data_IF_649908525804
#
_entry.id   IF_649908525804
#
_cell.length_a   1.000
_cell.length_b   1.000
_cell.length_c   1.000
_cell.angle_alpha   90.00
_cell.angle_beta   90.00
_cell.angle_gamma   90.00
#
_symmetry.space_group_name_H-M   'P 1'
#
loop_
_entity.id
_entity.type
_entity.pdbx_description
1 polymer ?
#
# COMPACT_ATOMS: atom_id res chain seq x y z
N UNK A 1 2.65 -7.84 -3.20
CA UNK A 1 2.18 -8.11 -4.95
C UNK A 1 2.16 -9.42 -5.54
N UNK A 2 1.33 -10.10 -5.47
CA UNK A 2 1.03 -11.68 -6.17
C UNK A 2 1.84 -11.98 -7.22
N UNK A 3 1.80 -12.80 -7.56
CA UNK A 3 2.53 -13.75 -9.37
C UNK A 3 2.40 -12.22 -10.62
N UNK A 4 3.06 -11.54 -11.27
CA UNK A 4 2.85 -10.15 -12.36
C UNK A 4 2.60 -11.18 -13.39
N UNK A 5 1.79 -11.45 -14.08
CA UNK A 5 0.64 -11.81 -15.63
C UNK A 5 -0.57 -11.69 -15.52
N UNK A 6 -1.07 -11.62 -16.53
CA UNK A 6 -1.97 -11.43 -16.75
C UNK A 6 -3.30 -12.38 -16.33
N UNK A 7 -4.37 -11.76 -16.55
CA UNK A 7 -5.86 -12.05 -15.72
C UNK A 7 -5.82 -13.53 -15.94
N UNK A 8 -5.95 -14.15 -17.32
CA UNK A 8 -6.86 -15.18 -17.51
C UNK A 8 -5.52 -16.14 -17.63
N UNK A 9 -4.09 -15.83 -17.24
CA UNK A 9 -3.13 -16.82 -16.55
C UNK A 9 -3.61 -17.16 -15.30
N UNK A 10 -3.89 -16.33 -14.65
CA UNK A 10 -3.47 -16.13 -13.18
C UNK A 10 -4.94 -17.20 -12.26
N UNK A 11 -4.05 -17.83 -11.63
CA UNK A 11 -4.65 -19.22 -10.99
C UNK A 11 -5.55 -18.38 -9.77
N UNK A 12 -7.12 -19.26 -9.53
CA UNK A 12 -8.12 -18.46 -9.08
C UNK A 12 -7.41 -18.61 -7.13
N UNK A 13 -6.64 -19.87 -6.90
CA UNK A 13 -5.78 -19.59 -5.09
C UNK A 13 -4.89 -18.42 -5.14
N UNK A 14 -4.40 -18.13 -6.13
CA UNK A 14 -3.37 -16.33 -5.76
C UNK A 14 -4.23 -15.43 -6.18
N UNK A 15 -5.48 -15.54 -6.73
CA UNK A 15 -6.40 -14.10 -6.49
C UNK A 15 -6.68 -14.18 -5.22
N UNK A 16 -7.63 -15.23 -4.86
CA UNK A 16 -7.97 -15.25 -2.85
C UNK A 16 -6.77 -15.52 -2.22
N UNK A 17 -5.80 -15.58 -1.96
CA UNK A 17 -4.61 -15.38 -1.32
C UNK A 17 -4.17 -13.94 -1.62
N UNK A 18 -4.36 -12.80 -2.73
CA UNK A 18 -3.79 -11.73 -2.62
C UNK A 18 -5.12 -10.54 -2.14
N UNK A 19 -6.30 -11.43 -2.01
CA UNK A 19 -7.34 -10.71 -1.51
C UNK A 19 -7.64 -11.03 -0.68
N UNK A 20 -7.43 -11.91 0.16
CA UNK A 20 -6.86 -12.11 1.87
C UNK A 20 -5.42 -11.66 2.18
N UNK A 21 -4.39 -11.02 1.86
CA UNK A 21 -3.92 -10.66 2.01
C UNK A 21 -3.58 -9.27 2.35
N UNK A 22 -4.04 -8.47 1.36
CA UNK A 22 -4.11 -7.27 0.77
C UNK A 22 -5.47 -6.58 1.37
N UNK A 23 -6.39 -6.98 1.98
CA UNK A 23 -7.96 -6.52 2.32
C UNK A 23 -8.07 -7.35 2.97
N UNK A 24 -8.44 -8.33 3.13
CA UNK A 24 -9.31 -9.09 4.50
C UNK A 24 -8.51 -9.08 5.49
N UNK A 25 -7.33 -9.34 5.30
CA UNK A 25 -6.38 -9.31 6.36
C UNK A 25 -6.62 -8.07 7.22
N UNK A 26 -5.89 -7.40 7.13
CA UNK A 26 -6.18 -5.60 7.84
C UNK A 26 -7.19 -4.96 7.63
N UNK A 27 -8.33 -5.60 7.32
CA UNK A 27 -9.30 -4.77 7.19
C UNK A 27 -10.03 -5.58 8.75
N UNK A 28 -9.88 -7.27 9.28
CA UNK A 28 -9.87 -8.11 10.48
C UNK A 28 -9.20 -7.53 11.43
N UNK A 29 -7.77 -6.97 10.95
CA UNK A 29 -6.90 -6.31 12.30
C UNK A 29 -7.33 -5.14 12.65
N UNK A 30 -7.53 -4.50 11.32
CA UNK A 30 -7.93 -2.55 11.92
C UNK A 30 -9.12 -3.08 12.76
N UNK A 31 -10.46 -3.41 12.35
CA UNK A 31 -11.62 -4.00 13.45
C UNK A 31 -11.05 -4.49 14.51
N UNK A 32 -9.94 -5.58 14.59
CA UNK A 32 -9.74 -5.85 16.29
C UNK A 32 -9.07 -4.94 17.03
N UNK A 33 -7.97 -4.24 15.91
CA UNK A 33 -7.56 -3.10 17.16
C UNK A 33 -8.37 -2.34 17.64
N UNK A 34 -8.87 -2.08 16.76
CA UNK A 34 -10.38 -0.71 17.54
C UNK A 34 -11.26 -1.41 18.36
N UNK A 35 -11.55 -2.10 18.70
CA UNK A 35 -12.46 -3.04 19.45
C UNK A 35 -11.39 -2.99 20.59
N UNK A 36 -10.74 -3.74 20.59
CA UNK A 36 -9.31 -3.94 21.98
C UNK A 36 -8.89 -2.72 22.73
N UNK A 37 -9.36 -1.62 22.02
CA UNK A 37 -8.06 -0.17 22.42
C UNK A 37 -9.35 0.41 22.44
N UNK A 38 -10.77 0.43 22.42
CA UNK A 38 -12.14 1.34 22.25
C UNK A 38 -11.55 2.78 22.75
N UNK A 39 -11.57 2.88 23.65
CA UNK A 39 -10.93 4.24 24.68
C UNK A 39 -9.79 4.93 24.47
N UNK A 40 -8.97 4.15 24.05
CA UNK A 40 -7.40 4.70 24.24
C UNK A 40 -6.89 5.31 22.74
N UNK A 41 -5.99 6.16 22.94
CA UNK A 41 -5.29 6.54 21.71
C UNK A 41 -4.59 5.74 20.69
N UNK A 42 -5.21 5.82 19.93
CA UNK A 42 -4.63 4.59 18.36
C UNK A 42 -3.96 5.38 16.79
N UNK A 43 -3.26 4.64 16.79
CA UNK A 43 -2.59 4.99 15.28
C UNK A 43 -2.72 3.91 14.33
N UNK A 44 -3.71 3.90 13.12
CA UNK A 44 -3.38 2.79 12.19
C UNK A 44 -3.16 3.03 11.15
N UNK A 45 -1.65 2.22 10.54
CA UNK A 45 -0.99 2.40 9.63
C UNK A 45 -1.47 1.70 8.69
N UNK A 46 -2.12 1.61 7.23
CA UNK A 46 -2.63 0.53 6.54
C UNK A 46 -1.61 0.86 4.99
N UNK A 47 -0.39 0.35 5.18
CA UNK A 47 0.66 0.40 3.92
C UNK A 47 -0.16 0.01 2.42
N UNK A 48 -0.66 0.87 1.81
CA UNK A 48 -1.23 1.02 0.41
C UNK A 48 -0.07 0.91 -0.86
N UNK A 49 -0.37 1.43 -2.45
CA UNK A 49 0.31 1.70 -3.06
C UNK A 49 -0.19 2.54 -3.84
N UNK A 50 0.53 3.29 -4.19
CA UNK A 50 0.46 4.30 -5.63
C UNK A 50 -0.62 3.83 -6.86
N UNK A 51 -0.63 2.42 -7.42
CA UNK A 51 -1.47 1.55 -8.03
C UNK A 51 -2.71 1.36 -7.62
N UNK A 52 -3.34 1.70 -5.97
CA UNK A 52 -4.80 1.84 -5.99
C UNK A 52 -5.07 3.01 -6.62
N UNK A 53 -4.44 3.50 -7.41
CA UNK A 53 -5.32 4.84 -8.81
C UNK A 53 -4.93 4.73 -10.19
N UNK A 54 -4.42 3.46 -10.09
CA UNK A 54 -4.28 3.21 -11.54
C UNK A 54 -4.61 1.63 -12.05
N UNK A 55 -4.60 1.46 -13.17
CA UNK A 55 -5.34 0.17 -14.10
C UNK A 55 -3.53 0.10 -14.85
N UNK A 56 -3.12 -0.86 -13.89
CA UNK A 56 -1.74 -1.95 -14.75
C UNK A 56 -2.10 -3.00 -15.10
N UNK A 57 -1.36 -3.40 -16.30
CA UNK A 57 -1.21 -4.78 -16.88
C UNK A 57 -0.88 -5.30 -16.36
N UNK A 58 -1.47 -6.70 -15.94
CA UNK A 58 -0.68 -7.90 -15.19
C UNK A 58 -0.83 -7.54 -13.63
N UNK A 59 -1.55 -6.49 -13.09
CA UNK A 59 -1.81 -6.27 -11.89
C UNK A 59 -3.28 -5.99 -11.48
N UNK A 60 -3.94 -6.61 -12.22
CA UNK A 60 -5.68 -6.49 -11.69
C UNK A 60 -6.09 -6.45 -10.20
N UNK A 61 -5.57 -7.66 -9.74
CA UNK A 61 -5.77 -8.13 -8.43
C UNK A 61 -5.31 -7.04 -7.23
N UNK A 62 -3.87 -7.02 -7.65
CA UNK A 62 -3.36 -6.24 -6.63
C UNK A 62 -3.61 -4.64 -6.70
N UNK A 63 -3.83 -4.25 -7.86
CA UNK A 63 -4.82 -2.50 -8.21
C UNK A 63 -5.87 -2.88 -7.17
N UNK A 64 -6.61 -3.60 -8.00
CA UNK A 64 -8.56 -3.90 -6.76
C UNK A 64 -7.92 -3.68 -5.36
N UNK A 65 -6.86 -4.46 -4.71
CA UNK A 65 -6.90 -4.84 -3.37
C UNK A 65 -6.43 -3.36 -2.88
N UNK A 66 -5.75 -2.48 -3.88
CA UNK A 66 -5.17 -1.47 -3.11
C UNK A 66 -6.06 -0.66 -2.95
N UNK A 67 -6.81 0.04 -4.48
CA UNK A 67 -7.97 0.37 -4.58
C UNK A 67 -8.64 0.04 -3.16
N UNK A 68 -9.47 -1.26 -2.87
CA UNK A 68 -10.03 -1.51 -1.36
C UNK A 68 -9.42 -1.10 0.08
N UNK A 69 -8.45 -1.43 -0.19
CA UNK A 69 -7.57 -0.66 1.29
C UNK A 69 -7.74 0.81 1.64
N UNK A 70 -7.63 1.27 0.39
CA UNK A 70 -7.77 2.69 0.48
C UNK A 70 -8.97 3.49 0.58
N UNK A 71 -10.56 2.63 0.37
CA UNK A 71 -11.54 2.97 0.42
C UNK A 71 -12.10 2.64 1.98
N UNK A 72 -11.34 1.49 2.41
CA UNK A 72 -11.97 0.84 3.66
C UNK A 72 -11.48 1.69 4.62
N UNK A 73 -10.01 1.97 4.33
CA UNK A 73 -9.39 3.13 5.50
C UNK A 73 -10.38 4.51 5.58
N UNK A 74 -10.51 4.90 4.49
CA UNK A 74 -11.04 6.75 4.24
C UNK A 74 -12.81 6.21 4.61
N UNK A 75 -13.10 4.91 4.49
CA UNK A 75 -14.18 5.24 5.40
C UNK A 75 -14.40 4.76 6.71
N UNK A 76 -13.34 3.78 7.22
CA UNK A 76 -13.36 3.95 8.44
C UNK A 76 -13.27 5.51 8.97
N UNK A 77 -11.81 6.19 9.05
CA UNK A 77 -12.12 7.39 9.10
C UNK A 77 -13.32 8.52 9.43
N UNK A 78 -14.25 8.11 8.71
CA UNK A 78 -15.32 8.89 8.98
C UNK A 78 -16.51 8.58 10.10
N UNK A 79 -16.36 7.05 10.52
CA UNK A 79 -17.17 6.12 11.24
C UNK A 79 -17.32 7.30 12.65
N UNK A 80 -16.62 8.21 12.86
CA UNK A 80 -15.95 8.63 14.15
C UNK A 80 -15.84 7.68 15.45
N UNK A 81 -15.00 7.11 14.81
CA UNK A 81 -14.22 6.32 16.46
C UNK A 81 -13.77 6.90 17.02
N UNK A 82 -13.95 7.27 18.62
CA UNK A 82 -13.09 7.75 19.47
C UNK A 82 -11.69 7.69 19.34
N UNK A 83 -10.83 8.02 19.33
CA UNK A 83 -9.71 7.95 19.73
C UNK A 83 -8.74 7.64 18.33
N UNK A 84 -9.07 7.55 17.43
CA UNK A 84 -8.67 6.44 16.13
C UNK A 84 -7.95 7.72 15.36
N UNK A 85 -6.78 7.48 14.86
CA UNK A 85 -6.00 8.27 13.40
C UNK A 85 -5.81 6.77 13.05
N UNK A 86 -6.59 6.91 11.71
CA UNK A 86 -6.44 5.66 10.36
C UNK A 86 -5.62 6.22 9.17
N UNK A 87 -4.29 5.74 8.64
CA UNK A 87 -4.19 6.17 7.38
C UNK A 87 -4.11 4.74 6.31
N UNK A 88 -4.53 5.14 5.03
CA UNK A 88 -3.71 4.19 4.03
C UNK A 88 -2.71 5.24 3.67
N UNK A 89 -1.28 4.80 3.31
CA UNK A 89 -0.32 5.35 3.14
C UNK A 89 0.55 4.41 1.80
N UNK A 90 0.98 5.32 0.36
CA UNK A 90 1.30 4.65 -0.29
C UNK A 90 2.87 5.58 -0.05
N UNK A 91 3.48 4.10 -0.29
CA UNK A 91 4.77 4.57 0.27
C UNK A 91 6.21 4.56 -1.01
N UNK A 92 5.41 4.74 -2.35
CA UNK A 92 6.59 5.09 -3.12
C UNK A 92 6.91 3.80 -3.83
N UNK A 93 8.02 4.02 -4.65
CA UNK A 93 8.96 3.26 -5.51
C UNK A 93 10.04 2.64 -4.36
N UNK A 94 10.01 2.50 -3.38
CA UNK A 94 11.06 1.83 -2.71
C UNK A 94 12.59 0.50 -3.06
N UNK A 95 13.27 0.49 -2.61
CA UNK A 95 14.06 -0.41 -2.87
C UNK A 95 13.94 -1.76 -2.19
N UNK A 96 13.39 -2.16 -2.79
CA UNK A 96 12.61 -3.81 -2.25
C UNK A 96 12.83 -4.83 -2.87
N UNK A 97 12.76 -6.00 -1.92
CA UNK A 97 12.32 -7.71 -2.97
C UNK A 97 11.66 -7.71 -4.05
N UNK A 98 10.19 -6.48 -3.80
CA UNK A 98 9.30 -6.55 -4.56
C UNK A 98 9.52 -5.80 -5.74
N UNK A 99 10.42 -4.88 -6.20
CA UNK A 99 10.65 -4.26 -6.69
C UNK A 99 12.04 -5.07 -8.12
N UNK A 100 12.65 -5.91 -7.40
CA UNK A 100 13.38 -6.81 -7.78
C UNK A 100 12.75 -7.96 -8.54
N UNK A 101 11.63 -8.29 -8.05
CA UNK A 101 10.81 -9.27 -8.97
C UNK A 101 10.19 -8.72 -9.68
N UNK A 102 9.52 -7.37 -9.85
CA UNK A 102 8.72 -6.45 -10.86
C UNK A 102 10.23 -6.60 -12.35
N UNK A 103 11.40 -6.05 -11.54
CA UNK A 103 12.50 -6.39 -12.97
C UNK A 103 12.44 -7.16 -13.69
N UNK A 104 12.36 -8.32 -12.83
CA UNK A 104 12.68 -10.11 -13.30
C UNK A 104 11.80 -10.53 -13.91
N UNK A 105 9.93 -9.82 -14.14
CA UNK A 105 9.21 -10.80 -14.46
C UNK A 105 9.50 -10.77 -15.91
N UNK A 106 8.65 -11.58 -16.78
CA UNK A 106 8.93 -11.86 -18.08
C UNK A 106 8.38 -10.34 -18.79
N UNK A 107 9.01 -10.41 -19.88
CA UNK A 107 8.61 -8.79 -20.65
C UNK A 107 7.06 -9.03 -21.07
N UNK A 108 6.83 -10.33 -21.95
CA UNK A 108 5.58 -10.96 -22.16
C UNK A 108 4.26 -10.81 -21.57
N UNK A 109 4.55 -11.06 -19.98
CA UNK A 109 3.38 -10.77 -19.22
C UNK A 109 3.24 -9.15 -18.47
N UNK A 110 4.46 -8.37 -18.53
CA UNK A 110 4.38 -7.28 -18.05
C UNK A 110 4.90 -6.57 -18.98
N UNK A 111 4.09 -5.42 -19.56
CA UNK A 111 4.91 -4.40 -20.75
C UNK A 111 5.48 -3.41 -20.07
N UNK A 112 5.44 -3.02 -18.79
CA UNK A 112 5.67 -2.07 -18.21
C UNK A 112 6.94 -2.05 -17.46
N UNK A 113 7.73 -3.62 -17.46
CA UNK A 113 9.23 -3.73 -16.79
C UNK A 113 10.36 -2.65 -17.29
N UNK A 114 10.56 -2.38 -18.37
CA UNK A 114 11.39 -1.55 -18.97
C UNK A 114 11.56 -0.20 -18.06
N UNK A 115 10.20 0.34 -17.54
CA UNK A 115 9.88 1.76 -16.89
C UNK A 115 10.40 1.11 -14.86
N UNK A 116 10.14 0.05 -14.77
CA UNK A 116 10.82 -0.29 -13.70
C UNK A 116 12.56 -0.49 -13.60
N UNK A 117 13.05 -0.79 -15.16
CA UNK A 117 14.13 -0.94 -14.85
C UNK A 117 15.28 0.62 -14.97
N UNK A 118 14.43 1.28 -15.81
CA UNK A 118 14.83 2.58 -15.70
C UNK A 118 14.56 3.07 -14.21
N UNK A 119 13.71 3.30 -13.66
CA UNK A 119 13.33 3.66 -12.23
C UNK A 119 14.96 3.27 -11.71
N UNK A 120 15.59 1.79 -11.60
CA UNK A 120 16.60 1.54 -10.92
C UNK A 120 17.67 1.83 -11.58
N UNK A 121 18.22 1.93 -12.89
CA UNK A 121 19.15 2.80 -13.43
C UNK A 121 19.46 4.47 -12.74
N UNK A 122 18.12 4.83 -12.86
CA UNK A 122 18.14 6.23 -13.07
C UNK A 122 18.28 6.49 -10.96
N UNK A 123 17.98 5.72 -10.29
CA UNK A 123 18.40 5.90 -9.03
C UNK A 123 17.31 6.68 -8.44
N UNK A 124 15.65 6.58 -8.92
CA UNK A 124 14.46 6.64 -8.28
C UNK A 124 14.02 6.03 -7.34
N UNK A 125 14.57 4.97 -7.04
CA UNK A 125 13.82 3.96 -5.95
C UNK A 125 14.42 4.86 -4.69
N UNK A 126 13.22 5.14 -3.51
CA UNK A 126 13.96 5.31 -2.48
C UNK A 126 14.35 4.57 -1.26
N UNK A 127 15.36 4.94 -0.33
CA UNK A 127 15.74 4.34 0.89
C UNK A 127 14.93 3.53 1.75
N UNK A 128 14.69 2.32 1.67
CA UNK A 128 13.71 1.59 2.70
C UNK A 128 13.16 2.21 3.86
N UNK A 129 14.69 2.86 4.74
CA UNK A 129 14.69 3.86 6.33
C UNK A 129 14.17 5.32 6.11
N UNK A 130 14.66 5.77 4.57
CA UNK A 130 14.43 6.96 4.21
C UNK A 130 12.55 6.93 4.48
N UNK A 131 11.71 5.81 3.66
CA UNK A 131 10.36 5.97 3.67
C UNK A 131 9.54 5.42 5.07
N UNK A 132 10.69 4.90 5.78
CA UNK A 132 10.17 4.46 7.22
C UNK A 132 10.03 5.63 8.05
N UNK A 133 11.15 6.15 7.99
CA UNK A 133 11.26 8.02 9.08
C UNK A 133 10.12 8.36 8.48
N UNK A 134 9.45 8.76 7.31
CA UNK A 134 8.65 9.64 6.99
C UNK A 134 7.19 9.03 7.67
N UNK A 135 6.81 7.71 7.32
CA UNK A 135 5.89 6.97 7.92
C UNK A 135 5.79 6.90 9.56
N UNK A 136 6.92 7.04 10.19
CA UNK A 136 7.03 6.96 11.23
C UNK A 136 6.30 8.92 11.68
N UNK A 137 6.92 9.76 11.47
CA UNK A 137 6.27 11.01 11.41
C UNK A 137 4.24 11.37 11.38
N UNK A 138 3.83 10.33 10.41
CA UNK A 138 2.38 10.22 10.72
C UNK A 138 2.16 9.95 11.93
N UNK A 139 2.75 8.46 12.46
CA UNK A 139 2.36 7.90 13.69
C UNK A 139 2.96 8.89 14.59
N UNK A 140 3.90 9.45 15.18
CA UNK A 140 4.39 10.38 16.47
C UNK A 140 3.52 11.68 15.84
N UNK A 141 2.67 12.34 15.03
CA UNK A 141 2.42 13.90 14.89
C UNK A 141 1.13 13.57 14.08
N UNK A 142 0.31 12.76 14.23
CA UNK A 142 -0.83 12.13 13.80
C UNK A 142 -2.02 13.48 13.01
N UNK A 143 -1.74 14.44 14.28
CA UNK A 143 -2.75 15.39 13.86
C UNK A 143 -1.82 16.41 12.94
N UNK A 144 -1.10 16.40 12.19
CA UNK A 144 -0.47 17.13 11.34
C UNK A 144 -0.68 16.75 9.94
N UNK A 145 -1.63 15.54 9.54
CA UNK A 145 -1.94 14.88 8.67
C UNK A 145 -3.70 14.96 8.44
N UNK A 146 -4.10 15.59 7.56
CA UNK A 146 -5.75 15.98 7.52
C UNK A 146 -6.16 14.88 6.33
N UNK A 147 -5.50 14.21 5.34
CA UNK A 147 -5.91 13.74 4.59
C UNK A 147 -5.39 12.00 4.93
N UNK A 148 -6.31 11.35 4.75
CA UNK A 148 -6.11 9.69 5.10
C UNK A 148 -5.43 8.89 4.22
N UNK A 149 -5.81 9.70 3.00
CA UNK A 149 -4.54 8.38 1.57
C UNK A 149 -3.70 9.49 1.90
N UNK A 150 -2.51 8.79 1.64
CA UNK A 150 -0.85 9.94 2.03
C UNK A 150 -0.26 9.30 0.99
N UNK A 151 0.22 10.14 -0.03
CA UNK A 151 1.77 9.41 -0.41
C UNK A 151 2.75 10.07 0.14
N UNK A 152 3.88 8.99 0.67
CA UNK A 152 5.01 9.39 1.66
C UNK A 152 6.20 10.49 0.71
N UNK A 153 5.54 10.35 -0.73
CA UNK A 153 6.33 11.30 -1.23
C UNK A 153 6.28 12.89 -1.44
N UNK A 154 5.26 13.30 -0.40
CA UNK A 154 4.96 14.51 -0.22
C UNK A 154 4.93 14.77 1.34
N UNK A 155 5.77 14.37 1.80
CA UNK A 155 6.04 14.51 3.45
C UNK A 155 7.71 14.78 3.38
N UNK A 156 8.10 15.39 3.61
CA UNK A 156 10.02 16.25 4.00
C UNK A 156 9.87 15.43 5.62
N UNK A 157 11.18 15.21 5.51
CA UNK A 157 12.03 14.91 6.69
C UNK A 157 12.90 16.28 6.96
N UNK A 158 12.06 17.09 8.13
CA UNK A 158 13.20 18.30 8.38
C UNK A 158 14.14 17.83 9.35
#
# INVERSE_FOLDING_TARGET
IGEIIPIFHKKEEDIIKEYNLNIITPTILSKKIINKYFDLNKTIINISSGAANKSIPSWSTYCATKSALDRVTDTISKENIPNLNVYSVHPGIVNTNMQKNIRESKLEHFPLKGKFIEYYKTNQLEAPQTVARKIYLIIKNPSNFCEKILSVRNIELN
#
